data_IF_740446589606
#
_entry.id   IF_740446589606
#
_cell.length_a   1.000
_cell.length_b   1.000
_cell.length_c   1.000
_cell.angle_alpha   90.00
_cell.angle_beta   90.00
_cell.angle_gamma   90.00
#
_symmetry.space_group_name_H-M   'P 1'
#
loop_
_entity.id
_entity.type
_entity.pdbx_description
1 polymer ?
#
# COMPACT_ATOMS: atom_id res chain seq x y z
N UNK A 1 -25.36 11.80 -8.41
CA UNK A 1 -25.05 10.72 -9.04
C UNK A 1 -25.31 11.40 -10.56
N UNK A 2 -24.51 10.96 -11.31
CA UNK A 2 -24.18 11.26 -13.10
C UNK A 2 -24.51 10.05 -13.65
N UNK A 3 -24.27 8.38 -13.40
CA UNK A 3 -24.66 7.48 -14.53
C UNK A 3 -26.21 7.21 -15.03
N UNK A 4 -26.37 7.05 -15.59
CA UNK A 4 -27.79 6.82 -15.88
C UNK A 4 -27.86 5.14 -15.73
N UNK A 5 -29.37 5.22 -15.45
CA UNK A 5 -29.63 3.57 -14.75
C UNK A 5 -29.33 2.14 -15.53
N UNK A 6 -28.97 2.19 -16.42
CA UNK A 6 -28.32 1.11 -17.75
C UNK A 6 -27.05 0.54 -17.26
N UNK A 7 -26.36 1.91 -16.93
CA UNK A 7 -24.91 1.96 -16.02
C UNK A 7 -24.52 1.86 -15.15
N UNK A 8 -25.73 2.40 -14.11
CA UNK A 8 -25.74 1.92 -12.49
C UNK A 8 -26.13 0.36 -12.65
N UNK A 9 -26.79 -0.29 -13.25
CA UNK A 9 -27.59 -1.93 -13.21
C UNK A 9 -26.57 -2.52 -13.47
N UNK A 10 -25.33 -2.10 -14.54
CA UNK A 10 -24.33 -2.59 -15.29
C UNK A 10 -23.55 -3.09 -13.61
N UNK A 11 -23.16 -2.07 -12.88
CA UNK A 11 -22.24 -1.95 -12.31
C UNK A 11 -22.64 -2.36 -10.68
N UNK A 12 -24.07 -2.70 -10.39
CA UNK A 12 -24.55 -3.37 -9.50
C UNK A 12 -24.12 -4.79 -9.95
N UNK A 13 -24.71 -5.19 -11.08
CA UNK A 13 -24.28 -6.38 -11.25
C UNK A 13 -22.58 -7.07 -11.51
N UNK A 14 -22.03 -6.15 -11.82
CA UNK A 14 -20.23 -6.71 -11.72
C UNK A 14 -19.94 -6.56 -10.50
N UNK A 15 -20.76 -5.77 -9.29
CA UNK A 15 -20.46 -5.92 -7.85
C UNK A 15 -20.52 -6.99 -7.32
N UNK A 16 -22.05 -7.30 -7.47
CA UNK A 16 -22.13 -8.71 -6.94
C UNK A 16 -21.33 -10.16 -7.73
N UNK A 17 -21.36 -9.92 -9.23
CA UNK A 17 -20.27 -11.06 -9.70
C UNK A 17 -18.72 -10.68 -8.93
N UNK A 18 -18.01 -9.81 -8.65
CA UNK A 18 -17.10 -9.50 -8.35
C UNK A 18 -16.87 -9.94 -6.59
N UNK A 19 -18.06 -9.98 -5.64
CA UNK A 19 -17.85 -10.17 -4.68
C UNK A 19 -17.92 -11.83 -4.59
N UNK A 20 -18.52 -12.30 -5.55
CA UNK A 20 -18.40 -14.02 -5.99
C UNK A 20 -17.13 -14.40 -6.31
N UNK A 21 -16.71 -13.51 -6.84
CA UNK A 21 -15.38 -14.01 -7.15
C UNK A 21 -14.07 -13.94 -6.88
N UNK A 22 -13.84 -12.73 -6.11
CA UNK A 22 -12.65 -12.24 -5.10
C UNK A 22 -12.36 -13.95 -4.59
N UNK A 23 -13.01 -14.69 -3.75
CA UNK A 23 -12.97 -16.05 -2.76
C UNK A 23 -12.16 -16.85 -4.03
N UNK A 24 -12.00 -16.69 -5.29
CA UNK A 24 -11.50 -17.53 -6.31
C UNK A 24 -10.03 -17.28 -5.99
N UNK A 25 -9.40 -16.11 -6.52
CA UNK A 25 -8.73 -15.60 -6.54
C UNK A 25 -7.61 -16.23 -5.15
N UNK A 26 -8.20 -15.96 -4.19
CA UNK A 26 -7.25 -15.83 -2.83
C UNK A 26 -7.10 -17.77 -2.11
N UNK A 27 -7.34 -18.82 -3.43
CA UNK A 27 -7.37 -20.04 -3.10
C UNK A 27 -5.50 -20.18 -3.60
N UNK A 28 -4.95 -18.99 -4.39
CA UNK A 28 -3.63 -18.99 -4.40
C UNK A 28 -2.62 -18.91 -3.30
N UNK A 29 -3.51 -18.20 -2.28
CA UNK A 29 -2.58 -17.69 -0.88
C UNK A 29 -2.75 -19.69 -0.15
N UNK A 30 -3.97 -20.15 -0.52
CA UNK A 30 -4.77 -21.22 0.50
C UNK A 30 -3.21 -22.55 -0.19
N UNK A 31 -3.06 -22.26 -1.62
CA UNK A 31 -2.05 -23.42 -1.79
C UNK A 31 -0.65 -23.23 -1.61
N UNK A 32 -0.18 -22.34 -1.38
CA UNK A 32 1.16 -21.82 -1.00
C UNK A 32 1.28 -21.55 0.51
N UNK A 33 0.48 -21.07 1.17
CA UNK A 33 0.43 -20.25 2.76
C UNK A 33 -0.64 -21.11 3.69
N UNK A 34 -1.24 -21.95 2.78
CA UNK A 34 -2.33 -23.33 3.67
C UNK A 34 -3.54 -22.44 4.07
N UNK A 35 -3.96 -21.04 4.06
CA UNK A 35 -5.17 -20.40 4.30
C UNK A 35 -5.01 -18.90 3.90
N UNK A 36 -6.11 -18.09 3.46
CA UNK A 36 -6.40 -16.97 3.50
C UNK A 36 -8.05 -16.31 3.91
N UNK A 37 -8.37 -15.33 5.04
CA UNK A 37 -7.21 -14.52 5.51
C UNK A 37 -5.66 -14.76 5.91
N UNK A 38 -4.89 -14.23 6.43
CA UNK A 38 -3.48 -14.41 7.20
C UNK A 38 -2.66 -15.84 6.51
N UNK A 39 -2.27 -15.87 5.40
CA UNK A 39 -1.15 -17.09 4.73
C UNK A 39 0.05 -16.84 5.98
N UNK A 40 0.44 -18.32 5.58
CA UNK A 40 2.00 -18.39 6.53
C UNK A 40 3.24 -18.17 5.98
N UNK A 41 4.46 -17.76 6.62
CA UNK A 41 5.55 -17.11 5.71
C UNK A 41 6.14 -17.98 6.34
N UNK A 42 7.45 -18.18 5.94
CA UNK A 42 8.52 -18.69 6.80
C UNK A 42 9.92 -17.51 6.58
N UNK A 43 10.93 -17.28 7.57
CA UNK A 43 12.35 -16.68 7.93
C UNK A 43 13.54 -17.35 6.54
N UNK A 44 13.72 -17.33 5.60
CA UNK A 44 14.65 -18.32 4.50
C UNK A 44 13.49 -18.52 3.24
N UNK A 45 12.47 -18.38 3.01
CA UNK A 45 11.81 -18.86 1.69
C UNK A 45 10.15 -19.28 2.17
N UNK A 46 9.65 -20.31 1.97
CA UNK A 46 8.67 -20.61 1.90
C UNK A 46 8.37 -21.97 2.49
N UNK A 47 7.13 -22.05 3.51
CA UNK A 47 7.03 -23.75 3.90
C UNK A 47 6.76 -24.52 2.95
N UNK A 48 5.93 -23.92 1.58
CA UNK A 48 5.18 -25.33 0.90
C UNK A 48 6.26 -25.50 0.11
N UNK A 49 6.82 -26.68 0.55
CA UNK A 49 8.15 -27.65 0.12
C UNK A 49 7.05 -28.17 -1.37
N UNK A 50 8.35 -28.14 -2.72
CA UNK A 50 7.33 -28.83 -3.52
C UNK A 50 7.79 -30.05 -3.80
N UNK A 51 7.28 -31.01 -4.14
CA UNK A 51 7.60 -32.26 -4.78
C UNK A 51 6.40 -32.75 -5.98
N UNK A 52 6.83 -33.06 -7.30
CA UNK A 52 6.49 -32.87 -8.43
C UNK A 52 6.10 -34.40 -8.56
N UNK A 53 7.09 -35.30 -9.02
CA UNK A 53 7.43 -36.41 -9.47
C UNK A 53 7.92 -37.65 -8.47
N UNK A 54 7.95 -37.26 -7.23
CA UNK A 54 8.72 -38.92 -6.03
C UNK A 54 7.56 -38.90 -5.16
N UNK A 55 7.74 -40.10 -4.36
CA UNK A 55 7.00 -40.57 -3.81
C UNK A 55 6.49 -39.84 -2.89
N UNK A 56 5.33 -39.46 -2.38
CA UNK A 56 5.19 -38.89 -1.36
C UNK A 56 4.67 -37.54 -2.04
N UNK A 57 4.28 -36.59 -3.24
CA UNK A 57 4.49 -35.73 -3.83
C UNK A 57 2.72 -35.17 -3.09
N UNK A 58 1.85 -36.17 -2.23
CA UNK A 58 0.44 -35.95 -2.09
C UNK A 58 0.74 -35.49 -0.88
N UNK A 59 1.84 -35.05 -0.11
CA UNK A 59 2.23 -34.41 1.02
C UNK A 59 2.89 -32.70 0.71
N UNK A 60 2.68 -32.52 -0.49
CA UNK A 60 3.76 -31.27 -1.16
C UNK A 60 2.77 -30.87 -1.94
N UNK A 61 3.49 -29.49 -2.47
CA UNK A 61 2.86 -28.38 -3.80
C UNK A 61 3.47 -29.41 -4.59
N UNK A 62 2.38 -30.01 -5.58
CA UNK A 62 2.61 -30.93 -6.62
C UNK A 62 1.48 -30.50 -7.99
N UNK A 63 2.21 -31.00 -8.79
CA UNK A 63 1.47 -30.91 -10.47
C UNK A 63 -0.09 -30.19 -10.50
N UNK A 64 -0.51 -31.00 -9.49
CA UNK A 64 -2.14 -30.77 -9.84
C UNK A 64 -2.25 -29.58 -8.42
N UNK A 65 -1.57 -29.32 -7.63
CA UNK A 65 -1.52 -27.83 -6.77
C UNK A 65 -1.47 -26.71 -7.50
N UNK A 66 -0.83 -26.96 -8.72
CA UNK A 66 0.11 -25.75 -9.61
C UNK A 66 -0.93 -25.75 -11.09
N UNK A 67 -1.70 -26.48 -11.20
CA UNK A 67 -2.60 -26.48 -12.38
C UNK A 67 -3.88 -25.99 -11.49
N UNK A 68 -4.24 -26.09 -9.92
CA UNK A 68 -5.52 -25.07 -9.66
C UNK A 68 -4.93 -23.98 -9.47
N UNK A 69 -3.49 -23.69 -9.44
CA UNK A 69 -2.93 -21.97 -9.52
C UNK A 69 -2.94 -21.35 -10.69
N UNK A 70 -2.52 -22.02 -11.52
CA UNK A 70 -2.51 -21.86 -13.13
C UNK A 70 -4.21 -21.21 -13.95
N UNK A 71 -5.31 -22.17 -13.51
CA UNK A 71 -6.40 -21.87 -13.90
C UNK A 71 -7.07 -20.58 -12.86
N UNK A 72 -6.62 -20.66 -11.88
CA UNK A 72 -7.36 -18.94 -10.73
C UNK A 72 -6.49 -18.07 -11.47
N UNK A 73 -5.43 -17.91 -11.87
CA UNK A 73 -4.34 -16.70 -12.61
C UNK A 73 -5.06 -16.13 -13.84
N UNK A 74 -4.99 -17.52 -14.77
CA UNK A 74 -6.07 -17.04 -15.92
C UNK A 74 -7.95 -16.38 -15.51
N UNK A 75 -8.12 -16.63 -14.76
CA UNK A 75 -9.68 -16.28 -14.14
C UNK A 75 -9.47 -14.73 -13.76
N UNK A 76 -8.13 -14.32 -13.18
CA UNK A 76 -8.31 -13.68 -11.94
C UNK A 76 -7.63 -12.63 -13.45
N UNK A 77 -6.98 -12.75 -13.98
CA UNK A 77 -6.32 -12.02 -15.20
C UNK A 77 -7.61 -11.32 -15.68
N UNK A 78 -8.47 -12.41 -16.71
CA UNK A 78 -9.57 -12.27 -16.98
C UNK A 78 -10.96 -11.33 -16.49
N UNK A 79 -11.02 -11.45 -15.24
CA UNK A 79 -11.98 -10.70 -14.83
C UNK A 79 -11.34 -9.33 -14.65
N UNK A 80 -10.43 -9.09 -14.06
CA UNK A 80 -9.31 -7.71 -14.02
C UNK A 80 -9.49 -6.72 -15.44
N UNK A 81 -9.57 -7.79 -16.66
CA UNK A 81 -9.24 -7.16 -17.97
C UNK A 81 -10.67 -6.55 -18.26
N UNK A 82 -12.21 -7.99 -18.41
CA UNK A 82 -12.94 -8.13 -19.07
C UNK A 82 -14.10 -7.05 -18.16
N UNK A 83 -14.20 -7.04 -16.59
CA UNK A 83 -14.93 -6.71 -16.18
C UNK A 83 -14.12 -5.17 -15.19
N UNK A 84 -13.36 -5.73 -14.32
CA UNK A 84 -13.02 -4.34 -13.56
C UNK A 84 -12.16 -3.00 -14.33
N UNK A 85 -11.43 -3.21 -15.35
CA UNK A 85 -11.12 -1.89 -15.75
C UNK A 85 -11.92 -1.72 -16.47
N UNK A 86 -12.57 -2.08 -17.61
CA UNK A 86 -13.77 -1.82 -18.16
C UNK A 86 -14.75 -0.95 -17.35
N UNK A 87 -15.08 -1.32 -15.89
CA UNK A 87 -16.17 -0.21 -15.74
C UNK A 87 -15.87 0.86 -15.34
N UNK A 88 -14.48 0.78 -14.61
CA UNK A 88 -13.85 2.06 -14.45
C UNK A 88 -13.57 3.21 -15.56
N UNK A 89 -13.54 2.57 -16.28
CA UNK A 89 -13.40 3.29 -17.59
C UNK A 89 -15.03 3.98 -18.07
N UNK A 90 -15.84 3.12 -17.69
CA UNK A 90 -17.37 3.88 -17.99
C UNK A 90 -17.50 4.57 -17.23
N UNK A 91 -17.81 4.61 -15.76
CA UNK A 91 -17.82 5.25 -15.12
C UNK A 91 -16.74 6.92 -14.79
N UNK A 92 -15.69 6.36 -15.29
CA UNK A 92 -14.92 7.76 -15.58
C UNK A 92 -15.35 8.57 -16.80
N UNK A 93 -15.84 7.91 -17.56
CA UNK A 93 -16.28 8.73 -19.13
C UNK A 93 -17.65 9.71 -18.63
N UNK A 94 -18.31 9.13 -17.30
CA UNK A 94 -19.53 10.02 -16.74
C UNK A 94 -19.10 11.35 -16.01
N UNK A 95 -18.17 10.70 -15.25
CA UNK A 95 -17.58 11.66 -14.29
C UNK A 95 -15.86 12.41 -14.74
N UNK A 96 -15.51 12.58 -15.67
CA UNK A 96 -14.25 13.37 -16.14
C UNK A 96 -14.31 14.67 -15.56
N UNK A 97 -15.55 15.12 -14.70
CA UNK A 97 -15.08 16.72 -13.92
C UNK A 97 -14.51 15.78 -12.43
N UNK A 98 -14.31 15.00 -12.06
CA UNK A 98 -13.67 14.09 -11.29
C UNK A 98 -12.29 14.31 -11.34
N UNK A 99 -11.72 14.51 -12.82
CA UNK A 99 -10.10 14.74 -13.17
C UNK A 99 -9.44 15.69 -12.21
N UNK A 100 -10.41 16.76 -12.36
CA UNK A 100 -10.05 17.78 -11.71
C UNK A 100 -10.66 17.76 -9.78
N UNK A 101 -10.54 16.99 -9.29
CA UNK A 101 -10.86 17.13 -8.07
C UNK A 101 -10.12 16.24 -7.00
N UNK A 102 -9.48 16.66 -6.00
CA UNK A 102 -9.30 15.52 -5.20
C UNK A 102 -7.58 15.25 -5.82
N UNK A 103 -6.72 16.39 -5.82
CA UNK A 103 -4.81 15.91 -6.66
C UNK A 103 -4.20 15.93 -5.02
N UNK A 104 -4.39 16.72 -4.67
CA UNK A 104 -3.65 16.70 -3.32
C UNK A 104 -2.32 16.91 -3.68
N UNK A 105 -1.53 16.05 -3.16
CA UNK A 105 0.16 15.74 -3.38
C UNK A 105 0.34 15.20 -4.37
N UNK A 106 -0.57 14.49 -5.37
CA UNK A 106 -0.18 13.69 -6.49
C UNK A 106 0.32 14.55 -7.74
N UNK A 107 0.17 15.89 -7.64
CA UNK A 107 0.76 16.41 -8.74
C UNK A 107 2.03 16.98 -8.20
N UNK A 108 2.51 16.80 -6.86
CA UNK A 108 3.65 17.94 -6.04
C UNK A 108 4.86 16.83 -6.15
N UNK A 109 4.30 15.45 -4.75
CA UNK A 109 5.09 14.83 -3.99
C UNK A 109 4.55 13.14 -4.17
N UNK A 110 5.40 12.26 -4.60
CA UNK A 110 5.49 11.04 -4.38
C UNK A 110 6.24 10.25 -4.42
N UNK A 111 5.84 9.23 -3.89
CA UNK A 111 6.77 8.39 -3.46
C UNK A 111 6.63 6.54 -3.36
N UNK A 112 7.65 5.81 -4.05
CA UNK A 112 7.17 4.41 -4.05
C UNK A 112 8.66 3.79 -3.72
N UNK A 113 8.44 2.77 -2.76
CA UNK A 113 9.74 1.75 -2.30
C UNK A 113 10.57 0.74 -3.98
N UNK A 114 9.02 0.70 -4.45
CA UNK A 114 9.32 -0.39 -5.67
C UNK A 114 8.95 -2.06 -5.20
N UNK A 115 8.67 -2.88 -6.02
CA UNK A 115 8.56 -4.46 -5.47
C UNK A 115 9.20 -5.24 -6.49
N UNK A 116 8.43 -6.75 -6.36
CA UNK A 116 8.35 -7.67 -7.15
C UNK A 116 9.98 -7.94 -7.57
N UNK A 117 10.85 -7.78 -6.83
CA UNK A 117 12.15 -8.36 -7.62
C UNK A 117 12.44 -9.94 -8.06
N UNK A 118 12.78 -9.74 -9.47
CA UNK A 118 13.27 -10.18 -10.54
C UNK A 118 13.65 -11.68 -10.09
N UNK A 119 15.32 -11.04 -9.63
CA UNK A 119 16.49 -12.29 -9.55
C UNK A 119 15.90 -12.16 -7.70
N UNK A 120 15.98 -13.82 -7.12
CA UNK A 120 16.00 -13.24 -5.75
C UNK A 120 17.02 -12.73 -4.95
N UNK A 121 16.71 -12.24 -3.73
CA UNK A 121 17.89 -11.36 -2.88
C UNK A 121 18.52 -10.19 -3.77
N UNK A 122 17.95 -10.01 -4.47
CA UNK A 122 18.73 -8.68 -5.13
C UNK A 122 17.22 -7.78 -5.51
N UNK A 123 17.42 -6.69 -4.36
CA UNK A 123 16.69 -5.20 -3.66
C UNK A 123 17.02 -4.02 -4.61
N UNK A 124 17.91 -4.50 -5.37
CA UNK A 124 18.13 -2.85 -6.60
C UNK A 124 16.96 -2.53 -7.57
N UNK A 125 16.89 -1.50 -7.18
CA UNK A 125 15.94 -0.15 -8.65
C UNK A 125 15.55 -1.39 -9.96
N UNK A 126 16.81 -1.90 -10.19
CA UNK A 126 16.93 -2.55 -11.64
C UNK A 126 16.23 -3.72 -11.44
N UNK A 127 16.16 -4.38 -10.60
CA UNK A 127 15.77 -5.44 -10.70
C UNK A 127 14.01 -5.97 -9.63
N UNK A 128 13.92 -4.43 -9.53
CA UNK A 128 12.08 -4.44 -8.87
C UNK A 128 11.41 -4.39 -10.19
N UNK A 129 10.60 -5.21 -10.53
CA UNK A 129 9.47 -4.99 -11.64
C UNK A 129 8.59 -3.86 -11.68
N UNK A 130 8.17 -3.14 -10.18
CA UNK A 130 7.50 -2.33 -9.50
C UNK A 130 8.29 -1.08 -9.36
N UNK A 131 8.36 0.15 -10.16
CA UNK A 131 8.86 1.42 -9.95
C UNK A 131 9.39 1.48 -8.21
N UNK A 132 10.40 2.19 -8.15
CA UNK A 132 11.19 2.66 -7.11
C UNK A 132 11.47 4.03 -7.55
N UNK A 133 11.34 5.53 -6.17
CA UNK A 133 11.47 6.41 -6.74
C UNK A 133 10.77 7.45 -5.75
N UNK A 134 10.97 9.15 -5.13
CA UNK A 134 10.43 9.40 -4.96
C UNK A 134 10.42 10.98 -6.31
N UNK A 135 9.39 11.69 -6.21
CA UNK A 135 9.25 13.08 -7.16
C UNK A 135 9.19 14.29 -5.88
N UNK A 136 9.49 15.14 -6.33
CA UNK A 136 8.94 15.99 -5.06
C UNK A 136 9.09 17.90 -5.69
N UNK A 137 8.16 18.44 -5.28
CA UNK A 137 8.02 19.69 -5.74
C UNK A 137 7.65 19.76 -7.31
N UNK A 138 6.98 18.81 -8.07
CA UNK A 138 6.04 18.49 -8.95
C UNK A 138 7.46 18.05 -10.14
N UNK A 139 8.41 18.24 -9.94
CA UNK A 139 9.62 17.61 -10.64
C UNK A 139 9.83 16.27 -10.95
N UNK A 140 9.00 16.30 -12.06
CA UNK A 140 8.66 14.90 -12.22
C UNK A 140 10.02 14.63 -13.27
N UNK A 141 10.98 15.56 -13.92
CA UNK A 141 11.90 15.18 -14.73
C UNK A 141 12.86 14.61 -14.11
N UNK A 142 12.86 15.12 -12.33
CA UNK A 142 13.65 14.71 -11.19
C UNK A 142 13.23 13.18 -10.24
N UNK A 143 13.43 12.37 -10.84
CA UNK A 143 13.23 11.10 -9.69
C UNK A 143 14.34 10.51 -9.14
N UNK A 144 14.36 10.81 -7.75
CA UNK A 144 15.50 10.68 -6.75
C UNK A 144 15.46 9.24 -6.53
N UNK A 145 16.71 8.95 -5.63
CA UNK A 145 16.59 7.68 -5.50
C UNK A 145 16.07 7.40 -4.04
N UNK A 146 15.43 6.43 -3.59
CA UNK A 146 15.01 6.25 -2.35
C UNK A 146 16.02 5.41 -1.43
N UNK A 147 16.21 5.42 -0.01
CA UNK A 147 17.51 5.10 0.63
C UNK A 147 16.72 4.69 1.93
N UNK A 148 16.11 3.56 1.95
CA UNK A 148 15.54 3.09 3.57
C UNK A 148 16.81 3.45 5.11
N UNK A 149 18.02 3.47 4.36
CA UNK A 149 18.89 3.21 5.84
C UNK A 149 19.46 4.58 6.06
N UNK A 150 19.09 5.68 5.18
CA UNK A 150 19.38 7.35 5.45
C UNK A 150 18.46 7.43 6.41
N UNK A 151 19.24 8.01 7.44
CA UNK A 151 18.43 8.27 8.96
C UNK A 151 18.06 9.75 8.63
N UNK A 152 17.97 10.67 7.38
CA UNK A 152 17.82 12.04 7.35
C UNK A 152 16.54 12.01 6.32
N UNK A 153 16.78 10.69 5.63
CA UNK A 153 15.57 10.34 4.63
C UNK A 153 14.00 10.21 4.85
N UNK A 154 13.67 8.61 5.52
CA UNK A 154 11.76 8.39 6.26
C UNK A 154 12.35 8.96 7.80
N UNK A 155 11.22 9.75 7.73
CA UNK A 155 11.39 10.19 9.41
C UNK A 155 9.92 10.14 9.91
N UNK A 156 9.50 9.41 10.47
CA UNK A 156 8.17 9.96 11.46
C UNK A 156 8.16 10.75 12.60
N UNK A 157 7.16 11.86 12.19
CA UNK A 157 6.57 12.85 13.11
C UNK A 157 5.40 12.41 14.46
N UNK A 158 5.46 12.92 15.70
CA UNK A 158 4.49 12.67 16.16
C UNK A 158 4.17 13.96 17.05
N UNK A 159 4.23 15.50 16.85
CA UNK A 159 3.97 16.78 16.63
C UNK A 159 2.62 16.52 16.93
N UNK A 160 1.70 16.10 16.49
CA UNK A 160 0.12 16.30 15.98
C UNK A 160 -0.13 14.86 16.26
N UNK A 161 0.29 13.93 16.96
CA UNK A 161 0.32 12.35 17.18
C UNK A 161 -0.08 12.11 18.53
N UNK A 162 -1.32 10.92 19.01
CA UNK A 162 -0.83 10.98 20.46
C UNK A 162 0.28 10.08 20.80
N UNK A 163 1.40 10.40 20.47
CA UNK A 163 2.53 9.72 21.08
C UNK A 163 3.30 10.87 22.01
N UNK A 164 4.57 10.50 22.22
CA UNK A 164 5.66 10.94 22.89
C UNK A 164 6.81 10.72 22.31
N UNK A 165 7.77 11.71 22.24
CA UNK A 165 8.96 11.08 22.02
C UNK A 165 10.33 11.84 23.19
N UNK A 166 9.64 12.03 24.27
CA UNK A 166 10.19 12.56 25.48
C UNK A 166 10.08 13.75 25.55
N UNK A 167 10.56 14.74 26.62
CA UNK A 167 10.32 15.76 27.03
C UNK A 167 11.75 17.00 25.42
N UNK A 168 10.51 17.81 25.46
CA UNK A 168 11.50 19.10 24.49
C UNK A 168 11.65 18.16 22.69
N UNK A 169 11.37 16.90 22.52
CA UNK A 169 11.48 16.10 21.73
C UNK A 169 10.04 16.10 20.49
N UNK A 170 9.06 16.75 20.49
CA UNK A 170 7.94 16.49 20.00
C UNK A 170 8.03 17.16 18.40
N UNK A 171 8.94 18.08 18.10
CA UNK A 171 8.68 18.37 16.84
C UNK A 171 10.10 17.76 15.81
N UNK A 172 10.74 16.80 16.93
CA UNK A 172 11.75 15.92 16.06
C UNK A 172 11.52 14.74 14.77
N UNK A 173 11.32 14.83 13.97
CA UNK A 173 11.30 13.03 13.05
C UNK A 173 12.36 12.52 13.56
N UNK A 174 11.93 11.59 13.85
CA UNK A 174 13.03 9.56 14.25
C UNK A 174 12.81 8.88 12.99
N UNK A 175 14.10 8.66 12.37
CA UNK A 175 13.94 7.50 11.36
C UNK A 175 13.54 6.59 11.80
N UNK A 176 12.78 5.31 11.41
CA UNK A 176 12.46 4.08 11.60
C UNK A 176 13.21 3.43 12.68
N UNK A 177 14.62 3.12 12.80
CA UNK A 177 15.40 2.41 13.84
C UNK A 177 15.84 3.00 14.85
N UNK A 178 15.58 4.68 14.90
CA UNK A 178 15.59 5.31 16.50
C UNK A 178 13.76 5.79 16.57
N UNK A 179 13.05 5.12 15.83
CA UNK A 179 11.74 4.99 15.88
C UNK A 179 11.56 4.95 17.77
N UNK A 180 10.17 5.25 18.69
CA UNK A 180 9.71 5.17 19.28
C UNK A 180 8.23 5.23 19.22
N UNK A 181 7.40 4.52 19.85
CA UNK A 181 5.93 4.49 20.04
C UNK A 181 5.31 4.20 21.51
N UNK A 182 5.48 5.40 22.05
CA UNK A 182 5.02 5.64 23.62
C UNK A 182 4.00 6.52 23.10
N UNK A 183 2.53 5.85 23.19
CA UNK A 183 0.87 6.41 23.23
C UNK A 183 0.70 7.64 24.45
N UNK A 184 0.42 8.58 24.24
CA UNK A 184 0.51 9.80 25.25
C UNK A 184 -0.98 10.59 24.16
N UNK A 185 -2.42 10.05 24.65
CA UNK A 185 -3.29 11.03 24.60
C UNK A 185 -3.52 12.18 25.40
N UNK A 186 -3.25 12.48 24.55
CA UNK A 186 -3.45 14.16 25.32
C UNK A 186 -4.74 15.37 24.12
N UNK A 187 -5.48 16.29 24.94
CA UNK A 187 -6.32 16.52 24.05
C UNK A 187 -5.79 18.68 23.70
N UNK A 188 -5.81 19.59 22.57
CA UNK A 188 -5.40 20.66 23.09
C UNK A 188 -6.77 21.50 23.82
N UNK A 189 -6.16 22.77 23.30
CA UNK A 189 -6.86 24.14 24.67
C UNK A 189 -8.26 24.14 23.75
N UNK A 190 -8.31 24.04 22.65
CA UNK A 190 -9.79 23.89 21.29
C UNK A 190 -10.80 22.92 21.31
N UNK A 191 -10.10 22.00 21.96
CA UNK A 191 -10.95 20.43 21.90
C UNK A 191 -12.36 20.63 22.70
N UNK A 192 -13.53 20.41 21.82
CA UNK A 192 -14.48 20.47 22.76
C UNK A 192 -15.12 18.28 22.51
N UNK A 193 -15.20 18.22 23.63
CA UNK A 193 -15.84 16.91 24.05
C UNK A 193 -15.26 16.46 25.28
N UNK A 194 -14.99 15.34 26.26
CA UNK A 194 -14.58 14.34 27.08
C UNK A 194 -14.17 13.20 26.90
N UNK A 195 -13.26 12.85 27.72
CA UNK A 195 -12.24 11.61 27.79
C UNK A 195 -12.95 10.85 26.70
N UNK A 196 -14.11 10.40 27.04
CA UNK A 196 -14.91 9.22 26.41
C UNK A 196 -15.69 9.78 24.98
N UNK A 197 -15.95 10.97 24.95
CA UNK A 197 -16.80 11.63 23.87
C UNK A 197 -16.22 12.98 22.69
N UNK A 198 -15.65 13.13 21.96
CA UNK A 198 -15.12 13.87 21.20
C UNK A 198 -16.74 14.40 20.10
N UNK A 199 -16.62 15.48 20.18
CA UNK A 199 -17.29 16.21 19.18
C UNK A 199 -16.61 17.00 18.38
N UNK A 200 -15.43 17.77 18.71
CA UNK A 200 -15.12 18.14 17.74
C UNK A 200 -12.79 18.08 18.29
N UNK A 201 -12.30 17.61 17.39
CA UNK A 201 -11.00 17.34 17.53
C UNK A 201 -10.03 18.73 17.75
N UNK A 202 -9.04 19.03 18.23
CA UNK A 202 -8.26 20.16 18.05
C UNK A 202 -7.55 20.32 17.01
N UNK A 203 -6.91 20.24 15.83
CA UNK A 203 -5.78 19.83 14.91
C UNK A 203 -4.75 20.66 15.06
N UNK A 204 -4.99 22.29 16.03
CA UNK A 204 -3.66 22.73 16.23
C UNK A 204 -2.68 22.21 17.53
N UNK A 205 -3.29 21.12 17.77
CA UNK A 205 -2.32 20.46 19.25
C UNK A 205 -2.11 18.79 18.63
N UNK A 206 -2.51 17.85 19.33
CA UNK A 206 -2.54 16.08 18.93
C UNK A 206 -3.99 15.95 18.56
N UNK A 207 -4.36 15.56 17.21
CA UNK A 207 -5.32 15.12 17.03
C UNK A 207 -5.59 13.43 16.15
N UNK A 208 -4.70 12.72 16.18
CA UNK A 208 -4.46 11.10 15.72
C UNK A 208 -3.85 10.14 16.40
N UNK A 209 -4.35 9.27 16.37
CA UNK A 209 -3.71 7.49 17.07
C UNK A 209 -2.21 7.37 15.41
N UNK A 210 -2.08 8.34 14.24
CA UNK A 210 -1.56 7.99 13.46
C UNK A 210 -0.39 8.67 13.09
N UNK A 211 0.69 8.24 13.26
CA UNK A 211 2.21 9.33 13.39
C UNK A 211 2.46 10.10 11.67
N UNK A 212 3.43 11.13 11.45
CA UNK A 212 2.96 11.51 10.41
C UNK A 212 4.69 11.63 9.77
N UNK A 213 4.92 10.37 8.87
CA UNK A 213 6.15 10.03 8.07
C UNK A 213 6.24 11.19 7.01
N UNK A 214 7.49 11.67 6.89
CA UNK A 214 7.85 12.35 5.43
C UNK A 214 9.32 12.11 5.10
N UNK A 215 9.31 12.37 3.47
CA UNK A 215 10.71 11.59 2.96
C UNK A 215 11.53 13.31 3.19
N UNK A 216 12.89 13.36 3.54
CA UNK A 216 13.80 14.45 3.79
C UNK A 216 12.86 15.63 4.40
N UNK A 217 12.04 15.78 4.67
CA UNK A 217 11.30 16.65 5.41
C UNK A 217 10.04 16.98 4.48
N UNK A 218 9.78 16.32 3.24
CA UNK A 218 8.47 16.77 2.19
C UNK A 218 7.40 15.58 2.96
N UNK A 219 5.65 15.87 3.00
CA UNK A 219 4.80 15.20 2.98
C UNK A 219 4.47 14.69 1.52
N UNK A 220 3.95 13.27 1.51
CA UNK A 220 4.39 12.79 0.42
C UNK A 220 3.11 11.80 0.37
N UNK A 221 2.41 11.44 -0.80
CA UNK A 221 1.17 10.13 -1.45
C UNK A 221 1.99 9.06 -1.60
N UNK A 222 1.55 8.05 -1.26
CA UNK A 222 2.17 6.96 -1.96
C UNK A 222 0.96 6.03 -2.48
N UNK A 223 1.02 5.11 -2.89
CA UNK A 223 0.00 3.73 -3.60
C UNK A 223 -0.37 4.03 -5.32
N UNK A 224 -1.27 3.61 -5.85
CA UNK A 224 -1.47 2.87 -7.40
C UNK A 224 -0.86 3.98 -7.87
N UNK A 225 -1.47 5.49 -7.75
CA UNK A 225 -1.34 6.48 -8.49
C UNK A 225 0.65 6.86 -8.10
N UNK A 226 1.27 7.00 -7.17
CA UNK A 226 2.25 7.20 -6.86
C UNK A 226 3.46 6.19 -7.85
N UNK A 227 2.79 5.26 -7.73
CA UNK A 227 4.11 4.41 -8.61
C UNK A 227 3.62 4.14 -10.04
N UNK A 228 2.48 4.69 -10.37
CA UNK A 228 2.32 4.83 -11.78
C UNK A 228 2.75 5.73 -12.76
N UNK A 229 2.94 7.09 -11.58
CA UNK A 229 3.28 8.16 -11.88
C UNK A 229 4.58 8.32 -12.08
N UNK A 230 5.48 7.35 -11.05
CA UNK A 230 6.69 7.20 -11.17
C UNK A 230 7.49 6.51 -12.29
N UNK A 231 6.80 5.52 -12.17
CA UNK A 231 6.57 4.18 -13.67
C UNK A 231 6.76 5.24 -14.80
N UNK A 232 5.70 5.92 -15.03
CA UNK A 232 5.25 6.58 -16.60
C UNK A 232 6.51 7.42 -16.79
N UNK A 233 6.90 8.47 -15.48
CA UNK A 233 8.07 9.51 -15.62
C UNK A 233 9.81 8.74 -15.85
N UNK A 234 9.84 7.48 -15.19
CA UNK A 234 10.67 6.55 -15.58
C UNK A 234 10.72 6.48 -17.18
N UNK A 235 9.42 6.41 -17.83
CA UNK A 235 9.34 5.69 -19.08
C UNK A 235 9.50 4.42 -19.60
N UNK A 236 9.19 3.56 -18.37
CA UNK A 236 8.60 2.24 -18.46
C UNK A 236 7.10 2.13 -19.21
N UNK A 237 7.22 1.04 -20.39
CA UNK A 237 6.65 1.03 -21.23
C UNK A 237 5.67 0.18 -20.88
N UNK A 238 5.18 -0.27 -19.26
CA UNK A 238 4.85 -1.42 -19.04
C UNK A 238 3.22 -0.72 -18.26
N UNK A 239 3.88 0.88 -18.12
CA UNK A 239 3.01 1.84 -17.15
C UNK A 239 2.65 2.62 -18.02
N UNK A 240 3.39 2.99 -18.71
CA UNK A 240 3.55 4.48 -19.75
C UNK A 240 2.31 4.35 -20.86
N UNK A 241 2.22 3.22 -21.63
CA UNK A 241 1.15 2.88 -22.93
C UNK A 241 -0.18 2.66 -21.76
N UNK A 242 -0.47 1.84 -21.09
CA UNK A 242 -1.56 1.94 -20.58
C UNK A 242 -2.34 3.02 -20.08
N UNK A 243 -1.24 4.04 -19.28
CA UNK A 243 -1.97 5.27 -19.18
C UNK A 243 -2.23 6.29 -20.15
N UNK A 244 -1.50 6.24 -21.22
CA UNK A 244 -1.50 6.83 -22.86
C UNK A 244 -2.95 6.54 -22.95
N UNK A 245 -3.20 4.75 -23.45
CA UNK A 245 -4.07 4.53 -23.54
C UNK A 245 -5.63 5.00 -22.96
N UNK A 246 -5.57 4.97 -21.73
CA UNK A 246 -6.61 5.30 -21.01
C UNK A 246 -6.86 6.43 -20.83
N UNK A 247 -6.21 7.24 -21.20
CA UNK A 247 -6.07 9.02 -21.16
C UNK A 247 -6.69 9.22 -22.33
N UNK A 248 -6.55 8.35 -23.96
CA UNK A 248 -6.88 8.79 -24.73
C UNK A 248 -8.29 7.90 -24.89
N UNK A 249 -8.80 6.96 -24.66
CA UNK A 249 -9.71 6.29 -24.56
C UNK A 249 -10.91 7.43 -23.98
N UNK A 250 -10.49 8.31 -22.69
CA UNK A 250 -11.23 9.16 -21.79
C UNK A 250 -11.10 10.16 -22.29
N UNK A 251 -10.29 10.58 -23.84
CA UNK A 251 -9.95 12.35 -23.96
C UNK A 251 -9.96 13.22 -23.04
N UNK A 252 -8.90 12.59 -22.57
CA UNK A 252 -8.10 13.28 -20.65
C UNK A 252 -6.71 13.87 -21.40
N UNK A 253 -6.56 14.75 -20.65
CA UNK A 253 -5.20 15.41 -20.55
C UNK A 253 -3.67 14.23 -19.53
N UNK A 254 -2.67 14.81 -19.56
CA UNK A 254 -1.89 13.73 -18.32
C UNK A 254 -2.40 14.21 -16.63
N UNK A 255 -2.62 15.50 -16.93
CA UNK A 255 -2.64 16.43 -15.62
C UNK A 255 -4.22 15.79 -14.85
N UNK A 256 -5.43 15.38 -15.63
CA UNK A 256 -6.55 14.22 -15.25
C UNK A 256 -5.22 13.46 -14.42
N UNK A 257 -5.01 12.72 -13.81
CA UNK A 257 -4.17 11.69 -13.60
C UNK A 257 -3.82 12.15 -11.71
N UNK A 258 -3.60 13.84 -11.94
CA UNK A 258 -3.65 14.11 -10.49
C UNK A 258 -4.99 14.48 -9.50
N UNK A 259 -5.29 13.64 -9.85
CA UNK A 259 -7.11 13.47 -9.12
C UNK A 259 -7.76 12.27 -8.38
N UNK A 260 -8.78 12.56 -7.73
CA UNK A 260 -9.66 11.04 -6.85
C UNK A 260 -9.58 10.25 -8.29
N UNK A 261 -10.36 11.19 -9.42
CA UNK A 261 -10.56 9.89 -10.79
C UNK A 261 -9.73 9.17 -11.21
N UNK A 262 -7.94 9.81 -11.44
CA UNK A 262 -6.75 9.26 -11.80
C UNK A 262 -6.47 8.47 -10.87
N UNK A 263 -6.53 8.43 -9.46
CA UNK A 263 -6.38 7.52 -8.64
C UNK A 263 -6.85 5.91 -7.99
N UNK A 264 -8.26 6.38 -8.68
CA UNK A 264 -9.48 4.89 -9.19
C UNK A 264 -8.42 4.24 -10.36
N UNK A 265 -8.37 5.23 -11.48
CA UNK A 265 -7.69 4.48 -12.52
C UNK A 265 -6.80 4.02 -12.57
N UNK A 266 -5.68 4.11 -11.58
CA UNK A 266 -4.24 3.49 -11.28
C UNK A 266 -4.80 2.37 -11.06
N UNK A 267 -5.18 2.40 -9.92
CA UNK A 267 -5.53 1.07 -9.43
C UNK A 267 -6.52 0.14 -10.42
N UNK A 268 -7.26 0.34 -11.17
CA UNK A 268 -7.70 -0.53 -12.04
C UNK A 268 -6.61 -1.12 -13.15
N UNK A 269 -5.91 -0.45 -13.29
CA UNK A 269 -4.08 -0.38 -14.61
C UNK A 269 -3.70 -1.65 -13.97
N UNK A 270 -3.06 -1.23 -12.40
CA UNK A 270 -2.51 -1.96 -11.68
C UNK A 270 -3.30 -3.55 -11.12
N UNK A 271 -4.33 -3.75 -11.26
CA UNK A 271 -4.93 -5.09 -11.23
C UNK A 271 -4.38 -5.94 -12.48
N UNK A 272 -4.58 -5.07 -13.40
CA UNK A 272 -4.35 -5.84 -15.03
C UNK A 272 -2.95 -6.36 -15.11
N UNK A 273 -1.66 -5.37 -14.33
CA UNK A 273 -0.21 -5.32 -14.67
C UNK A 273 0.01 -6.44 -13.16
N UNK A 274 -0.75 -6.41 -11.86
CA UNK A 274 -0.34 -7.45 -10.99
C UNK A 274 -1.13 -8.99 -11.80
N UNK A 275 -1.94 -9.15 -12.23
CA UNK A 275 -2.45 -10.25 -12.97
C UNK A 275 -1.65 -10.72 -14.14
N UNK A 276 -1.01 -9.78 -14.52
CA UNK A 276 0.07 -10.32 -16.06
C UNK A 276 1.14 -10.93 -14.97
N UNK A 277 1.80 -10.01 -13.95
CA UNK A 277 2.92 -10.48 -13.43
C UNK A 277 2.92 -11.92 -12.81
N UNK A 278 1.52 -11.84 -11.90
CA UNK A 278 1.54 -13.47 -11.71
C UNK A 278 1.32 -14.61 -12.17
N UNK A 279 1.39 -14.47 -13.69
CA UNK A 279 1.61 -15.06 -14.99
C UNK A 279 2.90 -15.30 -14.91
N UNK A 280 3.50 -14.19 -15.11
CA UNK A 280 5.09 -14.25 -15.13
C UNK A 280 6.06 -15.06 -13.96
N UNK A 281 6.06 -14.64 -12.94
CA UNK A 281 6.44 -15.27 -11.76
C UNK A 281 5.51 -16.73 -11.85
N UNK A 282 4.69 -17.23 -12.34
CA UNK A 282 4.10 -18.62 -12.54
C UNK A 282 4.70 -19.57 -13.71
N UNK A 283 5.53 -18.88 -14.63
CA UNK A 283 5.99 -19.50 -15.66
C UNK A 283 7.36 -19.29 -15.48
N UNK A 284 8.34 -18.39 -14.21
CA UNK A 284 8.86 -18.54 -14.35
C UNK A 284 9.17 -19.61 -13.06
N UNK A 285 8.46 -19.67 -12.05
CA UNK A 285 8.37 -21.17 -11.45
C UNK A 285 8.78 -22.16 -12.16
N UNK A 286 7.72 -22.29 -13.10
CA UNK A 286 7.23 -23.65 -14.09
C UNK A 286 8.75 -23.60 -14.57
N UNK A 287 9.52 -22.75 -15.03
CA UNK A 287 11.14 -22.64 -15.71
C UNK A 287 11.91 -23.56 -14.91
N UNK A 288 12.39 -22.96 -13.25
CA UNK A 288 13.03 -23.71 -12.71
C UNK A 288 12.72 -25.03 -12.25
N UNK A 289 11.19 -25.36 -12.00
CA UNK A 289 11.08 -27.21 -11.58
C UNK A 289 11.99 -27.62 -13.34
N UNK A 290 10.66 -27.28 -14.43
CA UNK A 290 11.33 -27.59 -15.25
C UNK A 290 13.04 -28.47 -15.80
N UNK A 291 13.78 -27.13 -14.93
CA UNK A 291 15.38 -27.34 -14.81
C UNK A 291 15.91 -28.40 -13.78
N UNK A 292 14.80 -28.91 -13.09
CA UNK A 292 14.91 -29.27 -11.42
C UNK A 292 15.08 -28.95 -10.44
N UNK A 293 15.22 -27.72 -10.07
CA UNK A 293 15.24 -26.54 -9.33
C UNK A 293 14.14 -26.83 -8.46
N UNK A 294 13.77 -27.11 -7.56
CA UNK A 294 12.71 -27.16 -6.41
C UNK A 294 13.42 -26.43 -4.75
N UNK A 295 14.13 -26.17 -4.75
CA UNK A 295 14.63 -25.43 -3.64
C UNK A 295 13.04 -24.90 -3.12
N UNK A 296 13.18 -24.41 -1.87
CA UNK A 296 11.74 -23.40 -0.95
C UNK A 296 12.04 -22.77 -0.03
N UNK A 297 13.58 -23.28 0.90
CA UNK A 297 13.38 -22.81 1.79
C UNK A 297 15.39 -22.68 2.00
N UNK A 298 16.10 -21.88 2.48
CA UNK A 298 17.93 -21.94 3.22
C UNK A 298 17.32 -22.20 4.37
N UNK A 299 18.16 -22.55 5.22
CA UNK A 299 17.93 -23.08 6.40
C UNK A 299 19.43 -22.69 7.09
N UNK A 300 20.37 -22.30 6.46
CA UNK A 300 21.98 -22.30 6.97
C UNK A 300 22.14 -21.19 8.47
N UNK A 301 20.95 -20.26 8.33
CA UNK A 301 20.56 -19.21 9.55
C UNK A 301 19.57 -19.40 10.28
N UNK A 302 19.10 -20.65 10.18
CA UNK A 302 17.36 -20.51 10.80
C UNK A 302 17.66 -20.82 12.61
N UNK A 303 18.59 -21.31 12.85
CA UNK A 303 18.94 -21.80 14.52
C UNK A 303 19.53 -20.38 15.04
N UNK A 304 18.78 -19.55 15.99
CA UNK A 304 19.39 -18.49 16.37
C UNK A 304 20.61 -18.08 16.91
N UNK A 305 21.42 -19.42 17.44
CA UNK A 305 22.85 -19.68 17.80
C UNK A 305 23.72 -19.09 16.44
N UNK A 306 23.45 -19.53 15.41
CA UNK A 306 23.75 -19.12 13.89
C UNK A 306 23.39 -17.43 14.33
N UNK A 307 22.75 -16.63 14.51
CA UNK A 307 22.68 -15.35 13.96
C UNK A 307 23.63 -14.30 14.86
N UNK A 308 24.28 -13.45 13.92
CA UNK A 308 24.66 -11.73 14.55
C UNK A 308 24.47 -11.67 16.08
N UNK A 309 25.18 -11.51 17.23
CA UNK A 309 24.96 -10.83 18.43
C UNK A 309 23.82 -10.01 18.62
N UNK A 310 23.97 -8.56 17.10
CA UNK A 310 23.13 -7.74 17.28
C UNK A 310 23.31 -7.86 15.59
N UNK A 311 22.13 -6.95 15.46
CA UNK A 311 21.59 -7.05 13.61
C UNK A 311 20.85 -5.92 12.75
N UNK A 312 20.91 -4.93 12.54
CA UNK A 312 19.43 -4.29 11.57
C UNK A 312 19.15 -4.43 10.60
N UNK A 313 18.10 -4.67 10.16
CA UNK A 313 17.49 -5.03 9.11
C UNK A 313 16.58 -4.13 8.75
N UNK A 314 15.90 -3.80 7.22
CA UNK A 314 14.89 -3.08 6.59
C UNK A 314 14.45 -4.52 6.06
N UNK A 315 12.92 -4.85 5.80
CA UNK A 315 12.03 -5.31 5.04
C UNK A 315 11.29 -4.20 4.34
N UNK A 316 10.92 -3.53 2.93
CA UNK A 316 10.29 -3.37 2.38
C UNK A 316 9.37 -4.04 1.26
N UNK A 317 8.10 -3.27 0.91
CA UNK A 317 7.35 -3.94 0.50
C UNK A 317 6.57 -2.72 -0.53
N UNK A 318 5.64 -3.23 -2.03
CA UNK A 318 4.58 -2.52 -2.04
C UNK A 318 3.27 -2.88 -2.14
N UNK A 319 2.74 -2.06 -0.86
CA UNK A 319 1.69 -2.94 -0.55
C UNK A 319 0.57 -2.29 -1.40
N UNK A 320 -0.78 -3.20 -1.60
CA UNK A 320 -1.85 -2.33 -2.80
C UNK A 320 -2.41 -1.18 -2.27
N UNK A 321 -1.84 -0.29 -1.07
CA UNK A 321 -2.04 1.36 -1.06
C UNK A 321 -0.77 2.11 -1.14
N UNK A 322 0.39 1.19 -1.23
CA UNK A 322 1.66 1.87 -1.45
C UNK A 322 2.95 1.30 -0.45
N UNK A 323 3.99 2.37 -0.14
CA UNK A 323 4.95 1.73 0.47
C UNK A 323 5.00 1.59 1.63
N UNK A 324 5.60 0.27 1.83
CA UNK A 324 5.90 -0.30 3.04
C UNK A 324 6.79 -0.63 3.89
N UNK A 325 7.54 0.01 4.75
CA UNK A 325 8.52 -0.73 5.04
C UNK A 325 8.77 -1.07 6.60
N UNK A 326 9.53 -1.92 7.35
CA UNK A 326 9.43 -2.69 8.19
C UNK A 326 11.53 -2.39 8.88
N UNK A 327 11.13 -2.00 9.37
CA UNK A 327 12.67 -1.89 10.36
C UNK A 327 12.52 -2.48 11.52
N UNK A 328 14.00 -3.31 11.79
CA UNK A 328 14.49 -4.63 12.71
C UNK A 328 16.08 -4.13 13.14
N UNK A 329 15.59 -4.04 14.49
CA UNK A 329 16.79 -4.14 15.69
C UNK A 329 16.53 -5.46 16.09
N UNK A 330 17.55 -6.57 15.86
CA UNK A 330 17.60 -7.92 16.63
C UNK A 330 19.00 -7.41 17.67
N UNK A 331 18.75 -7.98 18.80
CA UNK A 331 19.93 -8.20 19.89
C UNK A 331 19.64 -9.14 20.43
N UNK A 332 20.96 -10.30 21.09
CA UNK A 332 20.81 -11.52 21.39
C UNK A 332 19.88 -12.27 21.04
N UNK A 333 19.44 -12.63 20.30
CA UNK A 333 18.28 -13.82 19.65
C UNK A 333 16.63 -13.31 19.53
N UNK A 334 17.08 -11.96 20.02
CA UNK A 334 15.50 -11.26 20.37
C UNK A 334 15.27 -10.20 19.41
N UNK A 335 14.20 -9.36 19.51
CA UNK A 335 13.87 -8.56 18.90
C UNK A 335 13.76 -7.49 19.89
N UNK A 336 14.88 -6.46 19.84
CA UNK A 336 15.29 -5.16 20.19
C UNK A 336 14.11 -4.15 19.84
N UNK A 337 14.08 -3.89 18.56
CA UNK A 337 13.13 -2.89 18.08
C UNK A 337 12.44 -3.24 16.81
N UNK A 338 11.01 -3.08 16.29
CA UNK A 338 10.36 -3.27 15.41
C UNK A 338 9.60 -2.01 14.94
N UNK A 339 10.04 -1.22 13.84
CA UNK A 339 8.94 -0.09 13.65
C UNK A 339 8.61 -0.30 12.07
N UNK A 340 7.09 -0.01 12.16
CA UNK A 340 6.70 -0.12 10.59
C UNK A 340 6.13 1.11 9.92
N UNK A 341 6.74 1.84 9.26
CA UNK A 341 6.00 2.86 8.40
C UNK A 341 5.19 2.14 6.97
N UNK A 342 4.06 2.67 7.32
CA UNK A 342 2.97 1.44 6.35
C UNK A 342 2.12 2.92 5.31
N UNK A 343 1.52 1.83 4.48
CA UNK A 343 1.37 3.47 3.24
C UNK A 343 0.21 4.46 3.92
N UNK A 344 -0.60 3.75 4.44
CA UNK A 344 -1.61 4.52 4.91
C UNK A 344 -1.28 5.13 6.26
N UNK A 345 -0.29 5.14 6.78
CA UNK A 345 0.52 5.79 7.56
C UNK A 345 0.74 7.27 6.78
N UNK A 346 1.38 6.86 5.52
CA UNK A 346 2.24 8.22 4.84
C UNK A 346 1.06 8.97 4.09
N UNK A 347 -0.18 8.27 3.88
CA UNK A 347 -1.81 8.62 3.13
C UNK A 347 -2.32 9.94 4.01
N UNK A 348 -2.28 9.34 5.40
CA UNK A 348 -3.61 9.48 6.85
C UNK A 348 -2.68 10.45 7.74
N UNK A 349 -1.52 10.28 7.33
CA UNK A 349 -0.65 11.34 8.69
C UNK A 349 -1.39 12.48 8.93
N UNK A 350 -0.86 13.13 10.40
CA UNK A 350 -0.94 14.06 10.45
C UNK A 350 -0.30 15.42 10.01
N UNK A 351 -0.57 16.68 10.50
CA UNK A 351 0.29 17.30 10.63
C UNK A 351 1.64 17.31 11.20
N UNK A 352 2.87 17.71 10.79
CA UNK A 352 3.91 17.71 11.00
C UNK A 352 4.59 18.75 12.14
N UNK A 353 5.74 19.00 12.48
CA UNK A 353 6.70 20.53 12.90
C UNK A 353 6.46 21.76 12.16
N UNK A 354 6.40 21.45 10.60
CA UNK A 354 5.97 22.86 10.17
C UNK A 354 4.65 22.71 9.86
N UNK A 355 3.79 22.43 10.32
CA UNK A 355 2.50 22.12 9.38
C UNK A 355 2.36 22.08 8.78
N UNK A 356 2.83 20.72 7.71
CA UNK A 356 2.52 20.58 6.55
C UNK A 356 1.59 19.38 6.23
N UNK A 357 0.25 19.44 5.57
CA UNK A 357 -0.79 18.72 5.54
C UNK A 357 -0.34 17.27 4.80
N UNK A 358 -0.65 16.34 5.32
CA UNK A 358 -0.69 14.78 4.66
C UNK A 358 -1.38 14.75 3.36
N UNK A 359 -1.34 14.08 2.85
CA UNK A 359 -2.54 13.61 1.41
C UNK A 359 -3.82 13.26 1.52
N UNK A 360 -4.32 12.72 2.36
CA UNK A 360 -5.71 13.05 2.23
C UNK A 360 -6.00 14.35 2.99
N UNK A 361 -6.28 15.22 3.96
CA UNK A 361 -6.26 16.81 4.21
C UNK A 361 -5.98 17.14 3.02
N UNK A 362 -4.54 17.19 2.21
CA UNK A 362 -4.48 18.07 0.75
C UNK A 362 -5.58 17.63 -0.31
N UNK A 363 -5.61 16.43 -0.59
CA UNK A 363 -6.79 15.70 -1.46
C UNK A 363 -8.90 16.40 -1.20
N UNK A 364 -9.08 16.74 0.21
CA UNK A 364 -9.99 17.23 0.64
C UNK A 364 -9.64 18.43 -0.01
N UNK A 365 -9.03 19.22 0.35
CA UNK A 365 -8.69 20.58 0.41
C UNK A 365 -9.37 21.19 -1.25
N UNK A 366 -10.17 22.48 -1.30
CA UNK A 366 -10.67 22.56 -2.16
C UNK A 366 -12.52 22.34 -2.94
N UNK A 367 -12.50 20.81 -1.92
CA UNK A 367 -14.02 19.89 -2.59
C UNK A 367 -15.24 20.99 -2.34
N UNK A 368 -15.79 21.24 -3.37
CA UNK A 368 -16.72 22.08 -2.91
C UNK A 368 -17.71 20.80 -2.68
N UNK A 369 -18.54 21.30 -1.30
CA UNK A 369 -19.86 20.05 -1.30
C UNK A 369 -21.07 20.72 -1.84
N UNK A 370 -21.67 19.77 -2.29
CA UNK A 370 -23.20 19.99 -3.18
C UNK A 370 -24.07 20.08 -2.18
N UNK A 371 -24.13 18.85 -0.90
CA UNK A 371 -24.83 18.81 0.28
C UNK A 371 -23.66 18.74 0.99
N UNK A 372 -24.43 19.97 2.13
CA UNK A 372 -22.87 19.52 3.28
C UNK A 372 -23.28 18.26 4.20
N UNK A 373 -24.78 18.18 4.82
CA UNK A 373 -25.48 16.84 5.63
C UNK A 373 -24.65 15.75 4.80
N UNK A 374 -24.34 15.47 3.47
CA UNK A 374 -24.54 14.52 2.53
C UNK A 374 -22.75 14.21 1.88
N UNK A 375 -21.82 13.88 2.93
CA UNK A 375 -20.37 14.24 2.83
C UNK A 375 -20.12 13.27 1.09
N UNK A 376 -20.57 12.72 0.20
CA UNK A 376 -20.40 12.11 -0.65
C UNK A 376 -18.99 12.45 -1.30
N UNK A 377 -18.93 13.49 -1.28
CA UNK A 377 -17.63 13.97 -1.98
C UNK A 377 -16.35 13.76 -1.33
N UNK A 378 -16.51 14.60 0.30
CA UNK A 378 -15.34 13.69 1.00
C UNK A 378 -15.05 12.07 0.93
N UNK A 379 -16.27 10.86 0.43
CA UNK A 379 -16.00 10.05 0.61
C UNK A 379 -15.43 9.40 -0.68
N UNK A 380 -15.62 9.83 -1.94
CA UNK A 380 -15.18 9.59 -2.56
C UNK A 380 -13.67 9.71 -2.72
N UNK A 381 -13.38 10.81 -2.42
CA UNK A 381 -11.82 11.33 -1.79
C UNK A 381 -11.06 10.13 -1.31
N UNK A 382 -11.62 10.64 -0.20
CA UNK A 382 -10.97 9.80 0.47
C UNK A 382 -10.94 7.75 0.05
N UNK A 383 -12.26 7.38 0.06
CA UNK A 383 -11.69 5.98 -0.72
C UNK A 383 -11.09 5.65 -1.78
N UNK A 384 -10.89 6.90 -2.93
CA UNK A 384 -9.81 6.73 -3.85
C UNK A 384 -8.35 6.60 -3.29
N UNK A 385 -8.04 6.77 -2.21
CA UNK A 385 -6.90 5.79 -1.72
C UNK A 385 -7.02 5.05 -1.00
N UNK A 386 -7.98 3.93 -0.72
CA UNK A 386 -8.03 3.05 -0.56
C UNK A 386 -7.99 3.43 1.36
N UNK A 387 -8.39 3.60 1.88
CA UNK A 387 -7.89 3.66 3.74
C UNK A 387 -7.95 2.14 4.17
N UNK A 388 -6.86 1.55 4.98
CA UNK A 388 -6.64 0.95 6.24
C UNK A 388 -5.92 1.19 7.72
N UNK A 389 -7.05 1.84 8.12
CA UNK A 389 -6.69 2.36 9.45
C UNK A 389 -5.74 1.22 10.27
N UNK A 390 -6.34 0.04 10.38
CA UNK A 390 -5.70 -0.72 11.28
C UNK A 390 -4.25 -0.55 11.04
N UNK A 391 -4.26 -0.52 9.43
CA UNK A 391 -2.89 -0.65 9.32
C UNK A 391 -1.92 0.38 8.92
N UNK A 392 -2.46 1.68 9.35
CA UNK A 392 -2.27 3.19 9.67
C UNK A 392 -1.72 2.96 10.93
N UNK A 393 -2.35 2.77 12.25
CA UNK A 393 -2.01 2.96 13.79
C UNK A 393 -0.97 1.93 14.12
N UNK A 394 -1.51 0.23 13.67
CA UNK A 394 -0.58 -0.71 14.19
C UNK A 394 -0.57 -0.87 15.60
N UNK A 395 -1.61 -0.69 16.52
CA UNK A 395 -1.44 -0.35 17.54
C UNK A 395 -2.41 -1.96 17.93
N UNK A 396 -1.41 -2.62 18.41
CA UNK A 396 -1.53 -3.94 18.67
C UNK A 396 -1.23 -3.99 20.54
N UNK A 397 -2.41 -5.03 21.38
CA UNK A 397 -1.80 -5.53 22.60
C UNK A 397 -0.88 -6.98 22.67
N UNK A 398 -0.12 -6.69 23.60
CA UNK A 398 0.55 -7.94 23.89
C UNK A 398 -0.23 -9.13 24.58
N UNK A 399 -1.31 -8.41 25.07
CA UNK A 399 -1.88 -9.33 25.90
C UNK A 399 -3.51 -10.14 25.26
N UNK A 400 -3.97 -9.73 23.99
CA UNK A 400 -4.64 -9.53 23.27
C UNK A 400 -6.28 -9.07 23.83
N UNK A 401 -6.17 -8.18 24.64
CA UNK A 401 -7.21 -7.23 25.43
C UNK A 401 -7.54 -6.07 24.48
N UNK A 402 -8.67 -6.10 24.47
CA UNK A 402 -9.31 -4.74 23.69
C UNK A 402 -8.68 -3.39 24.31
N UNK A 403 -7.91 -3.09 22.86
CA UNK A 403 -6.93 -1.29 23.32
C UNK A 403 -8.03 -0.40 23.32
N UNK A 404 -9.09 -0.20 22.38
CA UNK A 404 -9.94 1.06 22.25
C UNK A 404 -11.43 0.59 21.81
N UNK A 405 -12.16 0.87 22.87
CA UNK A 405 -13.31 0.55 22.12
C UNK A 405 -14.14 1.93 21.51
N UNK A 406 -14.41 2.18 20.28
CA UNK A 406 -15.12 2.98 19.83
C UNK A 406 -16.56 2.76 19.44
N UNK A 407 -17.96 3.04 20.01
CA UNK A 407 -18.96 2.98 19.53
C UNK A 407 -19.43 4.41 18.73
N UNK A 408 -19.20 4.18 17.80
CA UNK A 408 -19.75 5.17 16.87
C UNK A 408 -21.47 5.25 16.67
N UNK A 409 -22.11 5.89 16.84
CA UNK A 409 -23.42 5.83 16.90
C UNK A 409 -24.29 7.01 15.36
#
# INVERSE_FOLDING_TARGET
MKLPPEANLLAVAHYLEALDFQKEIVKIHTVFGGKNPHPNWLVGGVPCAINLDETGAVGAVNMERLNLVSSIIQKARQFCEQVYLPDVLLIASYYKDWAKIGGGLSSMNLLAYGEFPDNPNDYSASNLLLPRGAIINGRFDEIHPVDLTAPDEIQEFVTHSWYTYGNGNNDKGLHPWDGLTEPQLVMGEHYKGTKTFIEQVDESAKYSWIKSPRWKGHAMEVGPLARYLIGYHQNKPEFKEPVDQLLSVLKLPKEALFSTLGRTAARALESVWAGNTLQYFFDRLMRNLKSGDTATANVTLWEPDTWPTSAKGVGFSEAPRGALGHWIKIENQKIDSYQCVVPTTWNAGPRDDKGQIGAYEAALMGTKLAVPDQPLKILRTLHSFDPCLACSTHVIDNHGGELVRVQVR
#
